data_IF_819190288033
#
_entry.id   IF_819190288033
#
_cell.length_a   1.000
_cell.length_b   1.000
_cell.length_c   1.000
_cell.angle_alpha   90.00
_cell.angle_beta   90.00
_cell.angle_gamma   90.00
#
_symmetry.space_group_name_H-M   'P 1'
#
loop_
_entity.id
_entity.type
_entity.pdbx_description
1 polymer ?
#
# COMPACT_ATOMS: atom_id res chain seq x y z
N UNK A 1 2.12 -6.15 -15.50
CA UNK A 1 2.13 -5.84 -14.16
C UNK A 1 3.90 -5.21 -13.77
N UNK A 2 4.80 -6.23 -13.95
CA UNK A 2 6.13 -6.08 -13.76
C UNK A 2 7.02 -4.87 -15.00
N UNK A 3 6.84 -4.45 -15.72
CA UNK A 3 6.91 -3.34 -16.82
C UNK A 3 6.30 -2.32 -16.07
N UNK A 4 5.04 -1.94 -15.31
CA UNK A 4 4.76 -0.66 -15.08
C UNK A 4 5.60 -0.35 -13.30
N UNK A 5 5.75 -1.74 -12.64
CA UNK A 5 7.10 -1.38 -11.49
C UNK A 5 8.32 -1.21 -11.92
N UNK A 6 8.83 -1.69 -13.10
CA UNK A 6 10.21 -1.51 -13.23
C UNK A 6 9.92 -0.06 -13.85
N UNK A 7 9.17 0.24 -14.74
CA UNK A 7 9.16 2.16 -15.23
C UNK A 7 8.88 3.30 -14.14
N UNK A 8 8.39 2.41 -12.91
CA UNK A 8 8.49 3.39 -11.91
C UNK A 8 9.23 3.28 -10.75
N UNK A 9 10.60 2.44 -10.98
CA UNK A 9 11.39 2.34 -9.79
C UNK A 9 12.94 2.85 -11.10
N UNK A 10 12.75 2.99 -12.54
CA UNK A 10 13.80 3.84 -12.86
C UNK A 10 12.76 5.07 -12.94
N UNK A 11 12.03 5.38 -12.96
CA UNK A 11 11.59 6.93 -13.08
C UNK A 11 12.15 7.35 -11.33
N UNK A 12 11.72 6.72 -10.29
CA UNK A 12 12.25 7.13 -9.27
C UNK A 12 13.47 7.22 -9.17
N UNK A 13 14.36 6.32 -9.38
CA UNK A 13 15.84 6.64 -9.36
C UNK A 13 16.35 7.69 -10.39
N UNK A 14 16.09 8.37 -11.58
CA UNK A 14 16.10 9.15 -12.40
C UNK A 14 15.74 10.63 -12.04
N UNK A 15 14.89 10.53 -11.30
CA UNK A 15 14.40 11.52 -10.71
C UNK A 15 15.00 12.67 -10.07
N UNK A 16 16.05 13.04 -8.84
CA UNK A 16 16.77 13.63 -8.61
C UNK A 16 17.88 14.00 -9.53
N UNK A 17 18.19 13.20 -10.39
CA UNK A 17 19.33 13.57 -11.62
C UNK A 17 18.61 14.57 -12.46
N UNK A 18 17.31 13.82 -13.28
CA UNK A 18 16.53 14.84 -13.96
C UNK A 18 16.06 16.58 -13.25
N UNK A 19 15.95 16.26 -12.44
CA UNK A 19 15.70 17.51 -11.34
C UNK A 19 16.94 18.42 -11.55
N UNK A 20 17.91 17.74 -11.05
CA UNK A 20 19.37 18.63 -10.89
C UNK A 20 19.62 18.89 -11.98
N UNK A 21 19.87 18.37 -13.26
CA UNK A 21 20.34 18.77 -14.39
C UNK A 21 19.08 19.82 -15.16
N UNK A 22 17.57 19.93 -14.96
CA UNK A 22 17.20 21.07 -15.45
C UNK A 22 17.24 22.26 -14.36
N UNK A 23 17.61 21.90 -13.24
CA UNK A 23 17.60 23.72 -11.96
C UNK A 23 19.05 22.95 -11.37
N UNK A 24 19.95 23.34 -11.48
CA UNK A 24 21.24 23.32 -10.80
C UNK A 24 21.37 23.85 -9.10
N UNK A 25 19.96 24.87 -8.68
CA UNK A 25 19.57 25.04 -7.43
C UNK A 25 18.24 24.56 -7.04
N UNK A 26 18.35 23.66 -7.77
CA UNK A 26 16.98 22.34 -6.60
C UNK A 26 17.19 21.83 -5.83
N UNK A 27 16.54 21.73 -4.57
CA UNK A 27 16.72 20.78 -3.46
C UNK A 27 16.34 19.43 -3.68
N UNK A 28 17.35 18.55 -3.77
CA UNK A 28 16.66 16.95 -3.79
C UNK A 28 16.94 16.14 -2.16
N UNK A 29 17.36 17.36 -1.48
CA UNK A 29 17.31 16.27 -0.43
C UNK A 29 16.38 15.45 0.69
N UNK A 30 14.82 16.11 -0.20
CA UNK A 30 13.90 15.07 0.73
C UNK A 30 14.16 13.68 -0.33
N UNK A 31 14.38 13.11 -1.69
CA UNK A 31 14.20 12.28 -2.55
C UNK A 31 15.15 11.50 -2.07
N UNK A 32 16.40 11.66 -1.77
CA UNK A 32 17.32 11.07 -1.10
C UNK A 32 17.28 10.15 0.38
N UNK A 33 16.49 11.15 1.02
CA UNK A 33 16.24 11.07 2.34
C UNK A 33 14.59 10.00 2.53
N UNK A 34 14.30 10.42 1.24
CA UNK A 34 12.76 8.90 1.31
C UNK A 34 13.62 7.58 0.72
N UNK A 35 14.82 7.65 -0.06
CA UNK A 35 14.88 6.47 -0.72
C UNK A 35 16.06 5.57 0.72
N UNK A 36 16.70 6.24 1.33
CA UNK A 36 17.41 5.68 2.07
C UNK A 36 17.17 4.72 3.39
N UNK A 37 17.15 3.98 3.64
CA UNK A 37 16.46 2.46 4.24
C UNK A 37 17.30 2.53 5.61
N UNK A 38 18.02 3.58 5.73
CA UNK A 38 19.19 3.03 6.84
C UNK A 38 18.09 4.52 8.48
N UNK A 39 17.72 5.36 7.85
CA UNK A 39 17.24 6.18 9.21
C UNK A 39 15.65 5.86 9.36
N UNK A 40 16.02 5.46 10.49
CA UNK A 40 14.78 5.20 11.23
C UNK A 40 14.62 6.38 11.93
N UNK A 41 13.87 7.43 11.11
CA UNK A 41 13.31 8.78 11.50
C UNK A 41 12.44 8.47 13.30
N UNK A 42 12.87 8.57 14.09
CA UNK A 42 11.92 8.83 15.49
C UNK A 42 10.78 10.10 14.72
N UNK A 43 9.54 9.00 14.53
CA UNK A 43 8.34 10.12 14.25
C UNK A 43 7.84 10.95 15.04
N UNK A 44 8.01 11.95 15.44
CA UNK A 44 8.15 13.33 15.97
C UNK A 44 6.57 13.31 14.98
N UNK A 45 5.39 12.71 16.10
CA UNK A 45 4.26 13.22 16.06
C UNK A 45 3.97 14.41 16.08
N UNK A 46 3.70 14.96 15.35
CA UNK A 46 3.55 16.74 15.38
C UNK A 46 1.76 16.43 15.32
N UNK A 47 1.01 17.41 16.06
CA UNK A 47 -0.14 17.11 16.69
C UNK A 47 -0.83 18.15 15.40
N UNK A 48 -1.32 17.71 14.11
CA UNK A 48 -1.75 18.48 13.25
C UNK A 48 -3.62 17.53 13.15
N UNK A 49 -4.10 18.34 13.59
CA UNK A 49 -5.33 18.54 13.24
C UNK A 49 -5.57 18.31 12.04
N UNK A 50 -6.99 16.83 12.24
CA UNK A 50 -7.35 16.33 10.64
C UNK A 50 -7.64 17.13 9.64
N UNK A 51 -8.63 18.32 10.40
CA UNK A 51 -9.55 19.20 9.92
C UNK A 51 -8.36 20.14 8.86
N UNK A 52 -7.25 20.69 9.49
CA UNK A 52 -6.71 21.28 8.70
C UNK A 52 -6.03 20.62 7.55
N UNK A 53 -5.69 19.61 7.34
CA UNK A 53 -5.22 18.89 6.39
C UNK A 53 -6.10 18.31 5.22
N UNK A 54 -7.09 18.21 5.91
CA UNK A 54 -8.25 17.32 4.30
C UNK A 54 -8.91 18.24 3.79
N UNK A 55 -8.20 19.95 3.51
CA UNK A 55 -9.08 20.26 2.14
C UNK A 55 -8.90 19.59 0.63
N UNK A 56 -8.67 18.53 0.66
CA UNK A 56 -8.77 17.69 -0.50
C UNK A 56 -10.56 17.45 -0.33
N UNK A 57 -10.86 18.18 -1.96
CA UNK A 57 -12.19 18.30 -2.40
C UNK A 57 -12.57 16.57 -2.37
N UNK A 58 -13.47 16.47 -1.67
CA UNK A 58 -13.84 14.75 -1.72
C UNK A 58 -14.64 14.80 -2.96
N UNK A 59 -13.89 14.08 -4.17
CA UNK A 59 -14.30 13.78 -5.16
C UNK A 59 -15.42 12.53 -5.10
N UNK A 60 -16.79 12.82 -5.01
CA UNK A 60 -17.56 12.07 -4.67
C UNK A 60 -18.20 11.04 -6.21
N UNK A 61 -17.25 9.37 -5.85
CA UNK A 61 -17.30 8.85 -6.57
C UNK A 61 -18.47 8.37 -6.84
N UNK A 62 -19.84 8.29 -7.62
CA UNK A 62 -20.83 8.04 -7.58
C UNK A 62 -20.96 5.91 -7.90
N UNK A 63 -20.51 5.53 -6.78
CA UNK A 63 -20.48 3.87 -6.81
C UNK A 63 -22.02 3.50 -7.68
N UNK A 64 -22.26 3.65 -8.88
CA UNK A 64 -23.63 2.77 -8.76
C UNK A 64 -23.55 1.10 -8.13
N UNK A 65 -23.63 1.10 -7.26
CA UNK A 65 -24.30 -0.64 -6.85
C UNK A 65 -24.47 -1.32 -7.56
N UNK A 66 -24.10 -2.49 -8.31
CA UNK A 66 -24.76 -3.39 -8.96
C UNK A 66 -25.09 -4.68 -7.97
N UNK A 67 -26.38 -4.94 -7.96
CA UNK A 67 -26.88 -6.36 -6.60
C UNK A 67 -25.84 -7.36 -7.58
N UNK A 68 -25.37 -8.30 -6.70
CA UNK A 68 -24.88 -9.04 -6.41
C UNK A 68 -25.91 -10.29 -6.77
N UNK A 69 -26.50 -11.04 -7.96
CA UNK A 69 -27.04 -11.95 -7.65
C UNK A 69 -26.36 -13.55 -7.78
N UNK A 70 -26.16 -14.11 -6.71
CA UNK A 70 -25.88 -15.74 -5.98
C UNK A 70 -26.92 -16.55 -6.94
N UNK A 71 -27.14 -16.61 -8.01
CA UNK A 71 -28.01 -17.67 -8.64
C UNK A 71 -27.86 -19.24 -8.59
N UNK A 72 -26.26 -19.36 -8.02
CA UNK A 72 -25.15 -21.13 -7.50
C UNK A 72 -24.67 -21.14 -6.71
N UNK A 73 -25.36 -21.07 -5.24
CA UNK A 73 -24.79 -21.55 -4.57
C UNK A 73 -24.86 -22.92 -4.54
N UNK A 74 -23.86 -23.76 -5.52
CA UNK A 74 -23.85 -24.94 -5.01
C UNK A 74 -22.90 -25.57 -3.54
N UNK A 75 -23.66 -25.83 -2.66
CA UNK A 75 -23.67 -26.29 -1.70
C UNK A 75 -22.37 -27.98 -1.82
N UNK A 76 -21.37 -27.76 -1.96
CA UNK A 76 -20.26 -28.88 -1.87
C UNK A 76 -20.10 -29.18 -0.55
N UNK A 77 -20.82 -30.46 0.03
CA UNK A 77 -20.63 -31.35 1.14
C UNK A 77 -19.10 -31.15 1.74
N UNK A 78 -18.97 -30.76 2.31
CA UNK A 78 -17.55 -31.12 2.87
C UNK A 78 -17.26 -32.13 3.71
N UNK A 79 -16.81 -33.17 2.93
CA UNK A 79 -16.87 -34.68 3.40
C UNK A 79 -15.28 -34.32 4.14
N UNK A 80 -15.21 -33.41 4.91
CA UNK A 80 -14.04 -33.64 6.14
C UNK A 80 -14.25 -34.30 7.56
N UNK A 81 -14.17 -35.68 7.05
CA UNK A 81 -14.14 -36.58 8.32
C UNK A 81 -13.36 -35.96 9.02
N UNK A 82 -13.72 -35.78 10.78
CA UNK A 82 -12.72 -35.04 11.89
C UNK A 82 -11.91 -35.82 11.81
N UNK A 83 -10.57 -35.69 11.11
CA UNK A 83 -9.19 -36.21 11.67
C UNK A 83 -8.52 -35.90 12.92
N UNK A 84 -9.79 -35.93 13.56
CA UNK A 84 -9.17 -35.26 15.58
C UNK A 84 -8.40 -36.82 16.23
N UNK A 85 -6.88 -36.67 15.72
CA UNK A 85 -6.15 -37.54 16.32
C UNK A 85 -6.15 -36.67 18.39
N UNK A 86 -6.72 -37.58 19.25
CA UNK A 86 -6.37 -36.93 20.46
C UNK A 86 -5.28 -36.77 20.94
N UNK A 87 -4.99 -35.99 21.62
CA UNK A 87 -3.58 -35.58 22.25
C UNK A 87 -2.60 -36.67 23.39
N UNK A 88 -1.26 -36.65 22.41
CA UNK A 88 -0.94 -37.81 22.70
C UNK A 88 -0.45 -37.67 24.54
N UNK A 89 -0.65 -39.31 25.59
CA UNK A 89 -0.36 -38.90 26.60
C UNK A 89 1.04 -38.54 26.98
N UNK A 90 1.03 -37.42 28.12
CA UNK A 90 2.46 -36.87 28.82
C UNK A 90 3.23 -38.40 29.82
N UNK A 91 4.17 -38.88 29.11
CA UNK A 91 5.00 -39.65 29.96
C UNK A 91 5.97 -38.69 30.81
#
# INVERSE_FOLDING_TARGET
MVNIVLFLFIAFLATPTVVGMLKSDTDTSMFYSLSEEEIQKEVKEIPLSIAEVIHLETFYFSRKATAINFQNEQKHDNVSEEIFSPPPEKA
#
